data_IF_481991439751
#
_entry.id   IF_481991439751
#
_cell.length_a   1.000
_cell.length_b   1.000
_cell.length_c   1.000
_cell.angle_alpha   90.00
_cell.angle_beta   90.00
_cell.angle_gamma   90.00
#
_symmetry.space_group_name_H-M   'P 1'
#
loop_
_entity.id
_entity.type
_entity.pdbx_description
1 polymer ?
#
# COMPACT_ATOMS: atom_id res chain seq x y z
N UNK A 1 -1.19 64.19 -14.09
CA UNK A 1 -2.26 62.80 -13.26
C UNK A 1 -1.61 61.46 -13.91
N UNK A 2 -1.99 61.42 -15.58
CA UNK A 2 -2.04 60.25 -16.13
C UNK A 2 -0.28 59.01 -15.43
N UNK A 3 0.71 60.12 -15.09
CA UNK A 3 1.90 58.79 -15.38
C UNK A 3 2.16 58.42 -13.73
N UNK A 4 0.87 59.03 -12.95
CA UNK A 4 0.75 58.76 -11.42
C UNK A 4 0.05 57.48 -11.18
N UNK A 5 -1.16 57.05 -11.72
CA UNK A 5 -2.30 56.30 -11.90
C UNK A 5 -1.42 55.50 -12.74
N UNK A 6 -1.20 55.36 -13.73
CA UNK A 6 0.40 53.96 -14.41
C UNK A 6 0.92 53.85 -13.61
N UNK A 7 1.78 54.48 -12.90
CA UNK A 7 2.64 53.72 -11.93
C UNK A 7 2.17 53.13 -11.21
N UNK A 8 0.79 53.30 -10.18
CA UNK A 8 0.09 52.68 -8.89
C UNK A 8 -0.06 51.77 -9.66
N UNK A 9 -1.06 51.72 -11.16
CA UNK A 9 -1.77 49.85 -11.90
C UNK A 9 -0.60 49.72 -12.01
N UNK A 10 0.68 49.71 -12.51
CA UNK A 10 2.27 48.89 -12.75
C UNK A 10 2.05 48.28 -11.62
N UNK A 11 2.47 48.88 -10.17
CA UNK A 11 2.75 47.99 -9.12
C UNK A 11 1.26 46.89 -8.60
N UNK A 12 0.37 47.69 -8.71
CA UNK A 12 -0.79 46.50 -8.60
C UNK A 12 -0.29 45.76 -9.34
N UNK A 13 -0.29 45.72 -10.54
CA UNK A 13 -0.63 44.31 -11.55
C UNK A 13 0.51 43.72 -11.22
N UNK A 14 2.59 44.44 -10.85
CA UNK A 14 3.38 43.57 -10.10
C UNK A 14 2.65 42.75 -9.32
N UNK A 15 2.12 43.33 -8.36
CA UNK A 15 1.44 42.62 -7.14
C UNK A 15 0.83 41.45 -7.29
N UNK A 16 -0.02 41.33 -8.18
CA UNK A 16 -1.32 40.18 -8.72
C UNK A 16 -0.42 39.77 -9.55
N UNK A 17 0.82 39.76 -10.36
CA UNK A 17 1.69 38.36 -10.88
C UNK A 17 2.52 37.83 -9.65
N UNK A 18 3.07 38.36 -9.08
CA UNK A 18 3.53 37.85 -7.83
C UNK A 18 2.53 36.81 -6.84
N UNK A 19 1.52 37.40 -6.82
CA UNK A 19 0.66 36.25 -5.84
C UNK A 19 -0.11 35.18 -7.07
N UNK A 20 0.06 35.32 -8.24
CA UNK A 20 -0.34 34.23 -9.44
C UNK A 20 0.76 33.37 -9.58
N UNK A 21 1.98 33.68 -9.57
CA UNK A 21 3.19 32.55 -9.28
C UNK A 21 3.72 32.18 -8.46
N UNK A 22 2.74 32.49 -7.43
CA UNK A 22 2.71 32.15 -5.82
C UNK A 22 1.99 30.71 -5.95
N UNK A 23 0.88 30.94 -6.51
CA UNK A 23 -0.87 30.26 -6.44
C UNK A 23 -0.16 28.62 -7.23
N UNK A 24 0.32 29.00 -8.32
CA UNK A 24 1.04 28.47 -9.54
C UNK A 24 1.95 27.61 -9.16
N UNK A 25 3.02 27.88 -8.18
CA UNK A 25 3.87 27.32 -7.23
C UNK A 25 3.44 26.40 -6.25
N UNK A 26 2.67 26.86 -5.45
CA UNK A 26 1.92 25.94 -4.68
C UNK A 26 0.85 24.57 -5.01
N UNK A 27 0.29 24.86 -6.35
CA UNK A 27 -0.58 24.12 -7.11
C UNK A 27 0.64 23.22 -7.59
N UNK A 28 1.49 23.55 -8.09
CA UNK A 28 2.59 22.30 -8.69
C UNK A 28 3.41 21.37 -7.74
N UNK A 29 3.47 22.16 -6.56
CA UNK A 29 3.92 21.59 -5.27
C UNK A 29 2.68 20.38 -4.79
N UNK A 30 1.51 20.81 -4.78
CA UNK A 30 0.61 19.87 -3.79
C UNK A 30 0.72 19.10 -5.38
N UNK A 31 0.52 18.96 -6.50
CA UNK A 31 -0.18 18.18 -7.82
C UNK A 31 1.15 16.87 -7.62
N UNK A 32 2.70 17.48 -7.33
CA UNK A 32 3.68 16.15 -7.20
C UNK A 32 3.40 15.84 -6.24
N UNK A 33 3.47 16.13 -4.93
CA UNK A 33 3.17 15.63 -3.32
C UNK A 33 1.87 14.46 -3.68
N UNK A 34 0.66 14.49 -4.37
CA UNK A 34 -0.79 14.17 -4.92
C UNK A 34 0.25 12.64 -5.51
N UNK A 35 0.71 13.56 -6.79
CA UNK A 35 1.44 11.95 -7.91
C UNK A 35 2.34 11.18 -6.77
N UNK A 36 3.09 11.43 -5.74
CA UNK A 36 3.99 10.64 -4.93
C UNK A 36 2.98 9.66 -4.25
N UNK A 37 2.28 10.56 -3.44
CA UNK A 37 1.19 9.51 -2.67
C UNK A 37 0.71 8.52 -3.34
N UNK A 38 0.35 8.79 -4.76
CA UNK A 38 -0.33 8.00 -5.04
C UNK A 38 0.13 6.69 -6.11
N UNK A 39 1.63 7.41 -6.13
CA UNK A 39 3.05 5.92 -6.90
C UNK A 39 3.34 5.28 -5.65
N UNK A 40 3.23 5.49 -4.17
CA UNK A 40 3.98 4.81 -3.11
C UNK A 40 2.55 3.89 -2.59
N UNK A 41 1.75 4.26 -2.91
CA UNK A 41 0.22 3.34 -2.41
C UNK A 41 0.00 2.54 -3.60
N UNK A 42 0.25 3.14 -4.71
CA UNK A 42 -0.22 1.83 -5.65
C UNK A 42 0.77 0.76 -5.71
N UNK A 43 2.50 1.16 -5.52
CA UNK A 43 3.64 0.22 -5.14
C UNK A 43 3.16 -0.80 -4.26
N UNK A 44 2.97 -0.19 -2.67
CA UNK A 44 2.79 -0.81 -1.60
C UNK A 44 1.32 -1.94 -1.96
N UNK A 45 0.22 -1.48 -2.72
CA UNK A 45 -0.73 -2.65 -3.19
C UNK A 45 -0.01 -3.65 -3.97
N UNK A 46 0.57 -3.48 -5.36
CA UNK A 46 1.50 -4.05 -5.73
C UNK A 46 2.45 -5.11 -5.11
N UNK A 47 2.98 -4.67 -4.12
CA UNK A 47 3.83 -5.67 -3.08
C UNK A 47 2.83 -6.66 -2.44
N UNK A 48 1.56 -6.07 -1.89
CA UNK A 48 0.60 -6.57 -0.99
C UNK A 48 0.34 -7.86 -2.10
N UNK A 49 -0.14 -7.72 -3.13
CA UNK A 49 -0.78 -8.46 -4.29
C UNK A 49 0.51 -9.74 -4.34
N UNK A 50 1.37 -9.02 -4.68
CA UNK A 50 2.47 -10.39 -4.80
C UNK A 50 2.87 -11.17 -4.15
N UNK A 51 3.05 -10.52 -2.79
CA UNK A 51 3.24 -11.43 -1.56
C UNK A 51 1.69 -12.13 -1.38
N UNK A 52 0.28 -11.72 -1.32
CA UNK A 52 -0.18 -13.27 -1.41
C UNK A 52 -0.30 -13.99 -2.68
N UNK A 53 -0.01 -14.15 -3.47
CA UNK A 53 0.15 -14.58 -4.90
C UNK A 53 1.21 -15.74 -4.69
N UNK A 54 2.30 -14.74 -3.89
CA UNK A 54 3.21 -16.30 -3.48
C UNK A 54 3.18 -17.08 -2.87
N UNK A 55 2.45 -16.63 -1.47
CA UNK A 55 2.25 -17.36 -0.16
C UNK A 55 1.15 -18.45 -0.95
N UNK A 56 0.06 -18.48 -1.64
CA UNK A 56 -0.95 -19.08 -2.25
C UNK A 56 -0.33 -19.98 -3.28
N UNK A 57 0.80 -19.88 -3.90
CA UNK A 57 1.50 -20.75 -4.84
C UNK A 57 2.43 -21.68 -3.77
N UNK A 58 3.10 -21.49 -2.75
CA UNK A 58 3.65 -21.53 -1.81
C UNK A 58 3.07 -22.77 -1.17
N UNK A 59 1.86 -22.37 -0.69
CA UNK A 59 0.94 -23.11 0.42
C UNK A 59 0.18 -24.37 -0.73
N UNK A 60 -0.22 -24.01 -2.47
CA UNK A 60 -0.20 -24.70 -2.83
C UNK A 60 0.46 -26.13 -3.31
N UNK A 61 1.89 -25.62 -3.48
CA UNK A 61 2.88 -26.33 -3.66
C UNK A 61 3.40 -27.54 -2.85
N UNK A 62 2.89 -27.06 -1.20
CA UNK A 62 3.26 -27.73 -0.12
C UNK A 62 2.27 -29.18 0.08
N UNK A 63 0.88 -28.64 -0.53
CA UNK A 63 -0.35 -29.61 -0.85
C UNK A 63 0.18 -30.53 -1.62
N UNK A 64 1.01 -30.59 -2.94
CA UNK A 64 1.03 -31.13 -4.04
C UNK A 64 2.36 -31.63 -3.65
N UNK A 65 3.32 -31.78 -2.91
CA UNK A 65 4.40 -32.63 -2.36
C UNK A 65 3.61 -33.14 -1.53
N UNK A 66 2.68 -33.51 -0.85
CA UNK A 66 2.76 -34.48 0.62
C UNK A 66 1.19 -34.75 0.35
N UNK A 67 0.33 -34.61 -1.09
CA UNK A 67 0.15 -35.59 -1.76
C UNK A 67 1.06 -36.72 -2.55
N UNK A 68 1.72 -36.35 -3.28
CA UNK A 68 3.05 -37.04 -4.04
C UNK A 68 3.68 -38.29 -2.78
N UNK A 69 3.86 -37.51 -1.64
CA UNK A 69 4.45 -38.55 -0.40
C UNK A 69 3.91 -39.59 0.06
N UNK A 70 2.04 -39.18 0.12
CA UNK A 70 1.41 -40.02 0.92
C UNK A 70 1.07 -41.16 -0.47
N UNK A 71 1.42 -41.18 -1.85
CA UNK A 71 0.81 -41.47 -2.78
C UNK A 71 1.45 -43.08 -3.07
N UNK A 72 3.40 -42.20 -3.08
CA UNK A 72 4.51 -43.09 -2.80
C UNK A 72 4.74 -43.87 -1.89
N UNK A 73 3.94 -43.37 0.04
CA UNK A 73 3.87 -44.36 0.78
C UNK A 73 2.43 -44.46 1.62
N UNK A 74 1.77 -44.99 1.61
CA UNK A 74 0.30 -44.17 2.43
C UNK A 74 0.54 -45.00 3.64
N UNK A 75 1.33 -45.89 4.23
CA UNK A 75 1.79 -46.41 5.79
C UNK A 75 2.09 -45.03 6.66
N UNK A 76 2.67 -44.13 5.82
CA UNK A 76 3.64 -42.85 6.39
C UNK A 76 2.97 -41.57 6.43
N UNK A 77 0.78 -41.62 6.27
CA UNK A 77 0.24 -41.01 5.85
C UNK A 77 0.12 -39.73 7.28
N UNK A 78 -0.35 -39.94 8.11
CA UNK A 78 -0.17 -39.34 9.60
C UNK A 78 1.21 -38.95 9.58
N UNK A 79 2.33 -39.56 9.43
CA UNK A 79 3.44 -37.94 9.29
C UNK A 79 3.49 -37.07 8.63
N UNK A 80 3.24 -37.50 7.05
CA UNK A 80 3.44 -36.61 6.18
C UNK A 80 1.98 -35.15 6.75
N UNK A 81 1.02 -35.46 6.52
CA UNK A 81 0.18 -34.65 7.19
C UNK A 81 0.96 -33.80 8.24
N UNK A 82 1.03 -34.27 9.39
CA UNK A 82 1.35 -34.16 10.71
C UNK A 82 2.81 -32.67 10.29
N UNK A 83 3.87 -33.24 9.36
CA UNK A 83 4.61 -31.94 9.07
C UNK A 83 4.02 -31.63 8.21
N UNK A 84 2.97 -31.61 7.44
CA UNK A 84 2.14 -30.69 6.81
C UNK A 84 1.71 -29.45 7.23
N UNK A 85 0.87 -29.81 8.48
CA UNK A 85 0.25 -28.98 9.93
C UNK A 85 0.90 -28.18 10.29
N UNK A 86 2.77 -28.97 10.86
CA UNK A 86 3.74 -28.14 11.21
C UNK A 86 3.72 -26.92 10.63
N UNK A 87 4.31 -27.15 9.34
CA UNK A 87 4.61 -26.44 8.52
C UNK A 87 4.15 -24.78 8.00
N UNK A 88 3.15 -25.45 8.02
CA UNK A 88 1.71 -24.20 7.60
C UNK A 88 0.82 -23.61 9.03
N UNK A 89 1.38 -23.94 9.88
CA UNK A 89 0.49 -23.40 11.28
C UNK A 89 0.23 -22.00 10.92
N UNK A 90 1.63 -21.23 10.88
CA UNK A 90 1.59 -19.97 10.97
C UNK A 90 0.69 -19.48 10.10
N UNK A 91 0.10 -19.82 8.78
CA UNK A 91 -0.84 -20.06 8.02
C UNK A 91 -2.10 -20.50 8.46
N UNK A 92 -2.75 -21.61 9.08
CA UNK A 92 -3.98 -22.02 9.14
C UNK A 92 -4.44 -21.34 10.79
N UNK A 93 -3.56 -21.22 11.83
CA UNK A 93 -3.95 -20.85 13.20
C UNK A 93 -3.50 -19.43 13.59
N UNK A 94 -2.81 -18.80 12.42
CA UNK A 94 -2.19 -17.56 13.47
C UNK A 94 -3.32 -16.51 12.37
N UNK A 95 -4.41 -16.24 12.99
CA UNK A 95 -4.77 -14.94 13.47
C UNK A 95 -4.44 -14.20 13.84
N UNK A 96 -3.56 -13.43 13.47
CA UNK A 96 -2.41 -12.13 14.34
C UNK A 96 -3.60 -11.13 14.97
N UNK A 97 -4.06 -11.11 16.47
CA UNK A 97 -4.52 -10.27 16.76
C UNK A 97 -4.34 -8.49 16.50
N UNK A 98 -2.98 -8.84 16.35
CA UNK A 98 -2.53 -7.11 16.36
C UNK A 98 -2.87 -7.01 15.03
N UNK A 99 -2.76 -7.40 14.19
CA UNK A 99 -3.06 -7.29 12.55
C UNK A 99 -4.76 -6.36 12.64
N UNK A 100 -5.37 -6.85 13.31
CA UNK A 100 -6.92 -6.82 13.75
C UNK A 100 -7.08 -5.36 14.58
N UNK A 101 -6.32 -5.64 15.73
CA UNK A 101 -6.32 -4.18 16.48
C UNK A 101 -5.42 -2.85 15.52
N UNK A 102 -4.70 -2.96 15.27
CA UNK A 102 -3.90 -2.03 13.99
C UNK A 102 -4.97 -1.08 12.75
N UNK A 103 -5.49 -2.41 12.10
CA UNK A 103 -6.58 -2.29 11.16
C UNK A 103 -8.14 -1.28 11.86
N UNK A 104 -8.28 -1.81 13.00
CA UNK A 104 -9.51 -0.70 13.98
C UNK A 104 -8.88 0.26 14.22
N UNK A 105 -7.29 0.28 14.69
CA UNK A 105 -7.11 1.92 14.82
C UNK A 105 -6.70 2.80 13.97
N UNK A 106 -6.33 2.08 12.67
CA UNK A 106 -6.65 3.05 11.40
C UNK A 106 -7.91 3.59 11.01
N UNK A 107 -8.66 2.65 11.02
CA UNK A 107 -10.34 2.64 10.30
C UNK A 107 -11.00 3.80 11.42
N UNK A 108 -10.44 3.61 13.02
CA UNK A 108 -11.18 4.72 14.20
C UNK A 108 -10.60 6.16 13.33
N UNK A 109 -9.28 6.06 13.05
CA UNK A 109 -8.05 7.30 12.68
C UNK A 109 -9.12 8.07 11.76
N UNK A 110 -9.28 7.21 10.79
CA UNK A 110 -9.81 7.92 9.25
C UNK A 110 -11.18 8.48 9.50
N UNK A 111 -12.43 8.10 10.77
CA UNK A 111 -13.46 8.46 11.28
C UNK A 111 -13.61 10.17 11.77
N UNK A 112 -12.56 10.15 12.09
CA UNK A 112 -12.31 11.44 13.14
C UNK A 112 -12.12 12.19 11.94
#
# INVERSE_FOLDING_TARGET
MENYELEKRIRSLEKELENYKKREEYTKIGLERTKNVYEIARKNAEIIIAKAISLGQEFKKNIEEVLINIEANPIEFTKYLKEFLDKNDHFLNKKDEHIEKYLDEIINNLKK
#
